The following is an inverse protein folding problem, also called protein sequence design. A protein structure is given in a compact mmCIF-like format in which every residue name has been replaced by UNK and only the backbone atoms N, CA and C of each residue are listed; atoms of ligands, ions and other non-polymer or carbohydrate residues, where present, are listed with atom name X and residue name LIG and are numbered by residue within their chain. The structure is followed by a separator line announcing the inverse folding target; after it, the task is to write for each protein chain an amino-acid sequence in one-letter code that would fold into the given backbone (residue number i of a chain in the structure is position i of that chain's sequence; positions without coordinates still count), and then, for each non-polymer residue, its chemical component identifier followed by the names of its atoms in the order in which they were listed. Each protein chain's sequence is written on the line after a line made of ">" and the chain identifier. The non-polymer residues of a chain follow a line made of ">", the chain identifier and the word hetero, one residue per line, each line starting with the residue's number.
data_IF_460497930194
#
_entry.id   IF_460497930194
#
_cell.length_a   1.000
_cell.length_b   1.000
_cell.length_c   1.000
_cell.angle_alpha   90.00
_cell.angle_beta   90.00
_cell.angle_gamma   90.00
#
_symmetry.space_group_name_H-M   'P 1'
#
loop_
_entity.id
_entity.type
_entity.pdbx_description
1 polymer ?
#
# COMPACT_ATOMS: atom_id res chain seq x y z
N UNK A 1 -27.24 1.73 -5.60
CA UNK A 1 -26.14 1.51 -5.06
C UNK A 1 -24.78 0.90 -5.87
N UNK A 2 -23.82 1.49 -6.57
CA UNK A 2 -22.95 1.09 -6.95
C UNK A 2 -21.84 1.10 -5.32
N UNK A 3 -21.96 -0.27 -4.59
CA UNK A 3 -20.92 -1.37 -4.24
C UNK A 3 -19.56 -1.12 -4.49
N UNK A 4 -18.85 -0.83 -3.41
CA UNK A 4 -17.44 -0.78 -3.66
C UNK A 4 -16.98 -2.32 -4.37
N UNK A 5 -16.25 -1.40 -5.80
CA UNK A 5 -16.08 -2.69 -6.60
C UNK A 5 -14.91 -3.88 -5.54
N UNK A 6 -15.70 -4.94 -5.29
CA UNK A 6 -14.92 -5.66 -4.34
C UNK A 6 -13.64 -6.24 -4.91
N UNK A 7 -13.39 -6.01 -6.03
CA UNK A 7 -11.69 -6.81 -6.76
C UNK A 7 -10.90 -5.30 -6.01
N UNK A 8 -11.37 -3.99 -5.81
CA UNK A 8 -10.48 -3.02 -5.63
C UNK A 8 -10.08 -3.07 -3.64
N UNK A 9 -11.25 -3.20 -3.02
CA UNK A 9 -11.23 -3.83 -1.87
C UNK A 9 -9.74 -4.62 -1.51
N UNK A 10 -10.41 -6.16 -2.10
CA UNK A 10 -9.29 -7.13 -2.29
C UNK A 10 -7.86 -7.16 -2.82
N UNK A 11 -8.02 -6.11 -3.78
CA UNK A 11 -6.70 -5.45 -3.81
C UNK A 11 -5.53 -4.22 -3.27
N UNK A 12 -6.62 -3.80 -2.28
CA UNK A 12 -6.07 -2.65 -0.74
C UNK A 12 -5.68 -3.25 -0.08
N UNK A 13 -6.44 -4.60 0.34
CA UNK A 13 -6.03 -5.38 1.63
C UNK A 13 -4.63 -5.99 1.52
N UNK A 14 -4.04 -6.98 -0.17
CA UNK A 14 -3.26 -7.75 -0.19
C UNK A 14 -2.07 -6.47 -0.46
N UNK A 15 -1.99 -5.36 -0.93
CA UNK A 15 -1.20 -4.66 -0.85
C UNK A 15 -1.03 -4.36 0.20
N UNK A 16 -1.72 -3.65 1.35
CA UNK A 16 -1.53 -3.71 2.31
C UNK A 16 -0.86 -4.25 3.59
N UNK A 17 -1.26 -5.45 3.72
CA UNK A 17 -1.25 -7.34 4.28
C UNK A 17 0.45 -7.28 3.79
N UNK A 18 0.86 -7.47 2.23
CA UNK A 18 1.88 -7.46 1.67
C UNK A 18 3.06 -6.69 2.51
N UNK A 19 2.87 -5.41 2.60
CA UNK A 19 4.19 -4.80 3.10
C UNK A 19 4.37 -3.88 4.28
N UNK A 20 2.93 -3.66 4.81
CA UNK A 20 2.81 -3.76 6.25
C UNK A 20 2.95 -4.94 7.37
N UNK A 21 2.86 -6.05 6.85
CA UNK A 21 2.00 -7.41 7.67
C UNK A 21 1.18 -7.31 8.35
N UNK A 22 -0.04 -6.36 8.52
CA UNK A 22 -1.00 -6.60 9.09
C UNK A 22 -1.89 -7.81 8.69
N UNK A 23 -2.32 -8.16 9.97
CA UNK A 23 -2.70 -9.46 9.45
C UNK A 23 -5.01 -8.91 8.92
N UNK A 24 -5.32 -9.55 8.51
CA UNK A 24 -6.62 -9.51 6.88
C UNK A 24 -7.42 -8.70 7.91
N UNK A 25 -8.06 -8.85 9.49
CA UNK A 25 -8.81 -8.61 9.88
C UNK A 25 -8.63 -6.80 10.49
N UNK A 26 -7.31 -6.87 10.92
CA UNK A 26 -6.85 -5.28 11.05
C UNK A 26 -7.26 -4.33 9.58
N UNK A 27 -6.63 -4.92 8.60
CA UNK A 27 -6.92 -4.22 7.45
C UNK A 27 -8.49 -3.65 7.56
N UNK A 28 -9.01 -5.27 7.50
CA UNK A 28 -10.39 -4.97 6.83
C UNK A 28 -11.55 -4.35 8.18
N UNK A 29 -11.17 -3.68 8.94
CA UNK A 29 -11.08 -2.91 10.20
C UNK A 29 -11.35 -1.61 9.89
N UNK A 30 -10.40 -1.28 8.93
CA UNK A 30 -10.25 0.49 8.62
C UNK A 30 -11.35 0.89 7.93
N UNK A 31 -11.30 1.84 7.85
CA UNK A 31 -12.94 2.70 6.98
C UNK A 31 -12.22 2.72 5.73
N UNK A 32 -13.47 2.69 4.72
CA UNK A 32 -12.34 2.63 3.33
C UNK A 32 -11.78 4.03 3.26
N UNK A 33 -11.70 5.17 3.22
CA UNK A 33 -10.95 6.52 3.49
C UNK A 33 -9.21 6.10 4.19
N UNK A 34 -9.32 5.42 5.04
CA UNK A 34 -8.55 5.40 6.07
C UNK A 34 -7.77 4.22 5.10
N UNK A 35 -7.70 3.75 5.07
CA UNK A 35 -7.40 2.17 3.83
C UNK A 35 -6.91 2.82 3.02
N UNK A 36 -7.55 3.65 2.22
CA UNK A 36 -7.01 4.01 0.88
C UNK A 36 -5.29 4.89 1.14
N UNK A 37 -6.08 5.98 2.23
CA UNK A 37 -4.99 7.27 2.61
C UNK A 37 -3.64 5.94 2.66
N UNK A 38 -3.66 4.74 3.32
CA UNK A 38 -2.65 3.57 4.12
C UNK A 38 -1.96 3.36 2.76
N UNK A 39 -2.59 2.90 1.41
CA UNK A 39 -2.48 2.34 0.34
C UNK A 39 -1.13 3.49 -0.42
N UNK A 40 -2.27 4.98 -0.18
CA UNK A 40 -1.14 6.22 -1.02
C UNK A 40 0.26 6.40 -0.36
N UNK A 41 0.25 6.12 1.06
CA UNK A 41 1.28 6.84 1.70
C UNK A 41 2.34 5.10 1.32
N UNK A 42 1.82 4.07 1.92
CA UNK A 42 2.93 3.30 1.31
C UNK A 42 3.56 3.13 0.13
N UNK A 43 2.58 3.34 -1.32
CA UNK A 43 3.20 2.92 -2.66
C UNK A 43 4.09 4.62 -2.47
N UNK A 44 4.26 5.68 -1.75
CA UNK A 44 4.75 7.02 -1.88
C UNK A 44 6.23 6.52 -0.80
N UNK A 45 6.31 5.83 0.01
CA UNK A 45 7.69 5.10 0.89
C UNK A 45 7.91 4.49 -0.23
N UNK A 46 7.55 3.34 -0.88
CA UNK A 46 7.94 2.75 -1.84
C UNK A 46 8.72 3.63 -2.87
N UNK A 47 8.06 3.82 -4.09
CA UNK A 47 8.57 5.12 -4.33
C UNK A 47 9.62 6.11 -4.28
N UNK A 48 9.65 6.33 -3.50
CA UNK A 48 11.35 6.92 -2.81
C UNK A 48 12.25 6.45 -2.43
N UNK A 49 11.61 5.08 -1.50
CA UNK A 49 12.96 4.15 -1.74
C UNK A 49 13.47 3.29 -2.70
N UNK A 50 12.64 3.38 -3.37
CA UNK A 50 13.31 2.83 -4.91
C UNK A 50 14.05 3.83 -5.74
N UNK A 51 13.48 5.52 -5.98
CA UNK A 51 14.26 5.90 -6.56
C UNK A 51 15.81 6.23 -5.58
N UNK A 52 15.96 5.89 -4.34
CA UNK A 52 17.05 6.27 -3.86
C UNK A 52 18.28 4.71 -4.34
N UNK A 53 17.39 3.49 -3.97
CA UNK A 53 18.25 2.47 -4.50
C UNK A 53 18.50 2.29 -5.85
N UNK A 54 17.91 3.10 -6.54
CA UNK A 54 18.16 3.22 -8.61
C UNK A 54 19.70 4.35 -8.77
N UNK A 55 20.05 5.01 -7.54
CA UNK A 55 20.85 5.85 -7.11
C UNK A 55 22.89 5.00 -7.83
N UNK A 56 23.15 5.48 -8.98
CA UNK A 56 24.35 4.71 -9.10
C UNK A 56 25.40 4.83 -7.87
N UNK A 57 25.58 3.66 -7.52
CA UNK A 57 26.74 4.02 -6.45
C UNK A 57 27.77 4.28 -7.12
N UNK A 58 28.01 6.00 -6.89
CA UNK A 58 29.60 6.13 -7.60
C UNK A 58 30.70 5.47 -7.03
N UNK A 59 31.39 4.96 -7.93
CA UNK A 59 32.32 3.68 -7.37
C UNK A 59 33.73 4.33 -7.51
N UNK A 60 33.58 5.67 -7.11
CA UNK A 60 35.57 6.08 -6.74
C UNK A 60 35.84 6.33 -5.15
#
# INVERSE_FOLDING_TARGET
>A
MTGYPADRLHAEVAYLSYYLHWPYEQVMGLDHLERRRWVEEVARMNRERNAESEQPRERF
#
